data_IF_222044633119
#
_entry.id   IF_222044633119
#
_cell.length_a   1.000
_cell.length_b   1.000
_cell.length_c   1.000
_cell.angle_alpha   90.00
_cell.angle_beta   90.00
_cell.angle_gamma   90.00
#
_symmetry.space_group_name_H-M   'P 1'
#
loop_
_entity.id
_entity.type
_entity.pdbx_description
1 polymer ?
#
# COMPACT_ATOMS: atom_id res chain seq x y z
N UNK A 1 15.41 -11.89 6.37
CA UNK A 1 14.51 -12.57 5.26
C UNK A 1 13.04 -12.23 5.02
N UNK A 2 12.36 -11.92 6.18
CA UNK A 2 10.56 -11.90 6.25
C UNK A 2 10.15 -10.58 5.59
N UNK A 3 11.36 -9.73 5.79
CA UNK A 3 11.29 -8.33 5.49
C UNK A 3 11.23 -7.76 3.62
N UNK A 4 12.15 -8.80 3.12
CA UNK A 4 12.37 -8.71 1.73
C UNK A 4 11.17 -9.53 0.65
N UNK A 5 10.52 -10.92 1.39
CA UNK A 5 9.21 -11.28 1.10
C UNK A 5 8.05 -10.59 1.38
N UNK A 6 8.23 -10.18 2.64
CA UNK A 6 6.75 -8.87 2.63
C UNK A 6 7.01 -7.72 1.40
N UNK A 7 8.28 -7.30 0.97
CA UNK A 7 8.29 -6.17 0.32
C UNK A 7 7.96 -6.94 -0.96
N UNK A 8 8.27 -7.91 -1.94
CA UNK A 8 7.99 -8.57 -2.96
C UNK A 8 6.79 -9.16 -3.37
N UNK A 9 5.86 -8.86 -1.83
CA UNK A 9 4.97 -9.55 -1.92
C UNK A 9 3.60 -8.29 -2.50
N UNK A 10 4.19 -7.24 -1.77
CA UNK A 10 3.47 -5.90 -1.26
C UNK A 10 3.49 -4.54 -2.89
N UNK A 11 4.28 -5.11 -3.18
CA UNK A 11 5.48 -4.65 -4.77
C UNK A 11 4.43 -5.12 -6.10
N UNK A 12 4.06 -6.98 -5.67
CA UNK A 12 3.55 -7.47 -6.94
C UNK A 12 2.40 -7.11 -7.04
N UNK A 13 1.09 -6.80 -5.61
CA UNK A 13 0.17 -6.54 -5.42
C UNK A 13 -0.30 -5.06 -5.93
N UNK A 14 0.77 -4.68 -6.21
CA UNK A 14 0.54 -3.06 -6.34
C UNK A 14 0.81 -3.26 -7.93
N UNK A 15 1.71 -3.95 -8.25
CA UNK A 15 2.04 -3.64 -10.04
C UNK A 15 0.54 -4.51 -10.59
N UNK A 16 -0.02 -5.90 -10.11
CA UNK A 16 -1.37 -6.35 -10.46
C UNK A 16 -2.53 -5.23 -10.08
N UNK A 17 -2.85 -4.43 -9.48
CA UNK A 17 -3.85 -3.72 -9.24
C UNK A 17 -3.47 -2.74 -10.10
N UNK A 18 -2.42 -1.82 -10.66
CA UNK A 18 -1.88 -0.82 -11.68
C UNK A 18 -1.92 -1.36 -12.77
N UNK A 19 -1.69 -2.50 -13.35
CA UNK A 19 -2.26 -3.29 -14.60
C UNK A 19 -3.62 -3.31 -15.02
N UNK A 20 -4.05 -4.18 -13.57
CA UNK A 20 -5.60 -4.23 -14.06
C UNK A 20 -6.48 -2.99 -13.85
N UNK A 21 -6.06 -1.40 -13.66
CA UNK A 21 -6.56 -0.46 -13.81
C UNK A 21 -6.32 0.31 -15.70
N UNK A 22 -5.38 0.09 -15.99
CA UNK A 22 -5.18 0.05 -17.57
C UNK A 22 -6.05 -1.01 -18.20
N UNK A 23 -6.41 -2.70 -17.75
CA UNK A 23 -6.84 -3.28 -18.44
C UNK A 23 -8.53 -2.83 -18.09
N UNK A 24 -8.66 -2.50 -16.93
CA UNK A 24 -10.11 -2.32 -16.94
C UNK A 24 -10.86 -1.24 -17.59
N UNK A 25 -10.18 -0.08 -17.72
CA UNK A 25 -10.36 1.45 -18.33
C UNK A 25 -9.87 1.04 -19.88
N UNK A 26 -9.05 0.17 -20.71
CA UNK A 26 -8.83 0.20 -21.85
C UNK A 26 -10.38 -0.36 -23.19
N UNK A 27 -10.62 -1.45 -21.74
CA UNK A 27 -11.44 -2.53 -22.36
C UNK A 27 -12.92 -1.44 -22.52
N UNK A 28 -13.13 -0.60 -21.44
CA UNK A 28 -14.45 0.06 -21.00
C UNK A 28 -14.41 0.96 -22.17
N UNK A 29 -12.93 1.82 -22.52
CA UNK A 29 -12.97 2.47 -23.91
C UNK A 29 -13.26 1.78 -25.02
N UNK A 30 -12.95 0.62 -25.74
CA UNK A 30 -13.10 -0.24 -26.27
C UNK A 30 -11.93 -0.49 -27.11
N UNK A 31 -11.15 -0.43 -26.32
CA UNK A 31 -9.25 -1.14 -26.82
C UNK A 31 -9.60 -2.30 -26.81
N UNK A 32 -8.69 -3.22 -27.58
CA UNK A 32 -8.51 -4.40 -27.95
C UNK A 32 -7.68 -4.78 -26.97
N UNK A 33 -7.45 -5.36 -25.79
CA UNK A 33 -6.63 -6.03 -25.07
C UNK A 33 -5.88 -7.23 -25.65
N UNK A 34 -4.72 -7.19 -25.91
CA UNK A 34 -3.91 -9.05 -26.65
C UNK A 34 -3.31 -9.48 -25.07
N UNK A 35 -2.81 -8.95 -24.33
CA UNK A 35 -2.78 -9.83 -23.23
C UNK A 35 -2.31 -8.80 -22.07
N UNK A 36 -2.51 -9.65 -20.72
CA UNK A 36 -2.45 -9.11 -19.81
C UNK A 36 -1.58 -10.25 -19.03
N UNK A 37 -0.59 -9.92 -18.62
CA UNK A 37 0.62 -10.36 -17.91
C UNK A 37 0.97 -9.82 -16.31
N UNK A 38 1.05 -10.69 -15.46
CA UNK A 38 1.74 -10.58 -14.08
C UNK A 38 3.31 -11.28 -14.20
N UNK A 39 3.96 -10.62 -14.08
CA UNK A 39 5.19 -10.89 -13.54
C UNK A 39 6.22 -11.13 -15.49
N UNK A 40 7.40 -11.18 -15.84
CA UNK A 40 8.43 -10.81 -16.43
C UNK A 40 8.71 -12.21 -17.17
N UNK A 41 8.94 -12.59 -18.19
CA UNK A 41 9.43 -13.83 -18.80
C UNK A 41 8.70 -15.29 -19.96
N UNK A 42 8.87 -15.83 -19.50
CA UNK A 42 7.96 -17.06 -20.41
C UNK A 42 6.88 -17.26 -19.40
N UNK A 43 5.69 -17.04 -19.63
CA UNK A 43 4.57 -17.63 -19.42
C UNK A 43 4.76 -19.05 -18.58
N UNK A 44 4.68 -19.53 -17.30
CA UNK A 44 4.42 -20.81 -16.71
C UNK A 44 2.65 -21.25 -17.37
N UNK A 45 2.04 -19.93 -17.02
CA UNK A 45 0.41 -20.34 -16.77
C UNK A 45 -0.17 -19.36 -17.77
N UNK A 46 -1.51 -19.76 -18.60
CA UNK A 46 -1.92 -18.64 -18.82
C UNK A 46 -3.56 -19.09 -19.25
N UNK A 47 -4.16 -18.30 -19.53
CA UNK A 47 -5.96 -18.81 -20.33
C UNK A 47 -6.38 -17.66 -20.78
N UNK A 48 -7.48 -17.40 -22.21
CA UNK A 48 -7.93 -17.04 -22.68
C UNK A 48 -9.08 -16.69 -22.59
N UNK A 49 -9.70 -15.06 -21.98
CA UNK A 49 -11.16 -15.03 -21.72
C UNK A 49 -11.90 -14.96 -22.96
N UNK A 50 -13.34 -14.40 -22.98
CA UNK A 50 -14.15 -15.12 -23.97
C UNK A 50 -13.84 -13.53 -25.12
N UNK A 51 -13.40 -12.92 -24.42
CA UNK A 51 -12.85 -11.53 -25.50
C UNK A 51 -11.46 -11.75 -26.02
N UNK A 52 -10.76 -12.85 -25.81
CA UNK A 52 -9.62 -13.54 -26.46
C UNK A 52 -8.21 -12.58 -25.64
N UNK A 53 -8.53 -12.02 -24.70
CA UNK A 53 -7.47 -10.98 -23.99
C UNK A 53 -6.55 -12.89 -23.39
N UNK A 54 -5.76 -12.70 -23.45
CA UNK A 54 -4.08 -13.91 -22.57
C UNK A 54 -4.07 -13.68 -21.49
N UNK A 55 -4.75 -14.00 -20.48
CA UNK A 55 -4.06 -13.29 -19.00
C UNK A 55 -2.88 -14.19 -19.08
N UNK A 56 -1.33 -14.23 -18.25
CA UNK A 56 -0.48 -15.05 -18.12
C UNK A 56 0.12 -14.52 -16.86
N UNK A 57 0.87 -15.79 -16.19
CA UNK A 57 1.68 -15.44 -15.21
C UNK A 57 3.21 -15.87 -15.55
N UNK A 58 4.46 -15.36 -15.62
CA UNK A 58 5.71 -15.04 -14.95
C UNK A 58 6.39 -15.47 -14.37
N UNK A 59 7.26 -15.97 -14.19
CA UNK A 59 8.38 -16.31 -12.88
C UNK A 59 8.92 -15.21 -12.02
N UNK A 60 9.15 -14.16 -13.19
CA UNK A 60 9.78 -12.70 -12.63
C UNK A 60 8.60 -11.99 -11.85
N UNK A 61 8.41 -11.85 -10.74
CA UNK A 61 7.44 -10.75 -10.20
C UNK A 61 7.84 -9.55 -10.02
N UNK A 62 8.47 -8.81 -10.62
CA UNK A 62 9.07 -7.79 -10.48
C UNK A 62 8.04 -6.60 -11.34
N UNK A 63 7.29 -7.04 -12.26
CA UNK A 63 6.43 -5.93 -12.58
C UNK A 63 5.08 -6.39 -13.33
N UNK A 64 4.64 -6.21 -14.69
CA UNK A 64 3.61 -6.96 -14.97
C UNK A 64 3.44 -5.80 -16.23
N UNK A 65 2.46 -6.42 -17.28
CA UNK A 65 1.80 -5.43 -18.24
C UNK A 65 0.91 -5.79 -19.12
N UNK A 66 -0.39 -4.80 -19.13
CA UNK A 66 -0.66 -4.72 -20.66
C UNK A 66 -0.75 -4.30 -21.94
N UNK A 67 -0.69 -5.39 -22.78
CA UNK A 67 -0.59 -5.27 -24.17
C UNK A 67 -2.14 -5.07 -24.90
N UNK A 68 -2.11 -3.99 -25.78
CA UNK A 68 -3.18 -3.55 -26.25
C UNK A 68 -2.66 -3.30 -27.85
N UNK A 69 -4.25 -3.97 -28.36
CA UNK A 69 -3.75 -3.09 -30.16
C UNK A 69 -3.28 -1.89 -30.22
N UNK A 70 -2.17 -1.38 -30.88
CA UNK A 70 -1.31 -0.36 -31.31
C UNK A 70 -0.35 -0.74 -32.65
N UNK A 71 -0.75 0.35 -33.26
CA UNK A 71 -0.21 0.78 -34.62
C UNK A 71 1.23 0.96 -34.25
N UNK A 72 1.63 1.26 -33.73
CA UNK A 72 3.31 1.42 -32.91
C UNK A 72 3.79 0.23 -33.30
N UNK A 73 3.59 -0.98 -32.54
CA UNK A 73 3.73 -1.43 -32.12
C UNK A 73 3.97 -2.63 -32.92
N UNK A 74 3.51 -2.77 -34.55
CA UNK A 74 3.03 -3.62 -35.43
C UNK A 74 2.06 -3.74 -36.41
N UNK A 75 1.73 -4.21 -37.58
CA UNK A 75 0.78 -4.47 -38.26
C UNK A 75 -0.46 -4.56 -37.73
N UNK A 76 -1.55 -3.60 -37.76
CA UNK A 76 -2.57 -4.59 -37.13
C UNK A 76 -3.78 -4.61 -38.23
N UNK A 77 -4.69 -5.35 -37.87
CA UNK A 77 -5.64 -5.83 -38.99
C UNK A 77 -6.34 -5.06 -39.12
N UNK A 78 -7.58 -4.28 -40.92
CA UNK A 78 -8.73 -3.51 -40.23
C UNK A 78 -9.27 -3.81 -39.58
N UNK A 79 -10.11 -5.14 -38.97
CA UNK A 79 -10.92 -5.42 -38.46
C UNK A 79 -10.28 -5.19 -36.96
N UNK A 80 -9.34 -4.66 -36.60
CA UNK A 80 -9.10 -4.42 -35.28
C UNK A 80 -8.73 -2.46 -34.93
N UNK A 81 -8.46 -2.00 -35.76
CA UNK A 81 -7.74 -1.07 -36.31
C UNK A 81 -9.17 0.29 -35.37
N UNK A 82 -10.66 0.15 -35.34
CA UNK A 82 -11.25 0.48 -34.40
C UNK A 82 -11.01 0.67 -33.02
N UNK A 83 -10.32 -0.68 -32.78
CA UNK A 83 -10.47 -1.06 -31.13
C UNK A 83 -8.77 -1.08 -30.74
N UNK A 84 -8.12 -0.16 -31.82
CA UNK A 84 -6.82 0.55 -31.25
C UNK A 84 -6.53 1.54 -30.92
N UNK A 85 -5.62 1.53 -29.41
CA UNK A 85 -5.40 2.58 -28.86
C UNK A 85 -5.07 3.87 -28.92
N UNK A 86 -4.33 3.61 -30.52
CA UNK A 86 -4.14 5.09 -31.00
C UNK A 86 -4.94 5.65 -31.69
N UNK A 87 -5.99 4.90 -32.23
CA UNK A 87 -7.20 5.56 -33.01
C UNK A 87 -8.18 6.17 -31.77
N UNK A 88 -8.46 5.52 -30.27
CA UNK A 88 -8.87 6.40 -29.36
C UNK A 88 -8.76 8.07 -29.37
N UNK A 89 -9.86 8.42 -29.11
CA UNK A 89 -9.83 9.92 -29.00
C UNK A 89 -8.90 10.78 -27.69
N UNK A 90 -8.55 11.24 -27.56
CA UNK A 90 -7.09 11.96 -26.65
C UNK A 90 -7.72 11.49 -25.13
N UNK A 91 -8.79 11.92 -24.38
CA UNK A 91 -9.02 11.75 -23.18
C UNK A 91 -9.14 10.15 -23.07
N UNK A 92 -9.81 9.06 -23.93
CA UNK A 92 -9.66 7.85 -23.45
C UNK A 92 -8.35 7.51 -22.99
N UNK A 93 -7.36 7.73 -24.46
CA UNK A 93 -6.14 7.87 -24.03
C UNK A 93 -5.27 7.75 -22.88
N UNK A 94 -5.45 9.65 -22.21
CA UNK A 94 -5.06 9.66 -21.02
C UNK A 94 -6.05 9.12 -20.04
N UNK A 95 -7.45 8.74 -20.41
CA UNK A 95 -7.94 7.92 -18.95
C UNK A 95 -7.15 6.50 -18.98
N UNK A 96 -7.20 5.74 -20.41
CA UNK A 96 -6.21 5.05 -19.67
C UNK A 96 -4.80 4.44 -19.27
N UNK A 97 -3.82 6.10 -19.70
CA UNK A 97 -2.58 5.97 -19.20
C UNK A 97 -2.90 6.33 -17.56
N UNK A 98 -3.68 7.42 -17.07
CA UNK A 98 -4.02 7.67 -15.96
C UNK A 98 -4.19 6.48 -15.15
N UNK A 99 -5.08 5.14 -15.57
CA UNK A 99 -6.11 4.81 -14.73
C UNK A 99 -5.62 3.50 -13.53
N UNK A 100 -4.15 3.42 -14.14
CA UNK A 100 -3.02 1.95 -13.40
C UNK A 100 -2.77 3.18 -12.19
N UNK A 101 -1.97 4.25 -12.41
CA UNK A 101 -1.82 5.03 -10.83
C UNK A 101 -3.45 5.45 -9.94
N UNK A 102 -4.41 5.53 -10.67
CA UNK A 102 -5.58 5.90 -9.91
C UNK A 102 -5.80 4.47 -9.08
N UNK A 103 -5.76 3.27 -10.22
CA UNK A 103 -6.16 1.67 -9.14
C UNK A 103 -5.54 1.94 -8.28
N UNK A 104 -4.00 2.67 -7.99
CA UNK A 104 -3.02 2.24 -6.94
C UNK A 104 -3.47 2.99 -5.89
N UNK A 105 -4.08 4.65 -6.16
CA UNK A 105 -4.56 5.61 -5.26
C UNK A 105 -5.77 4.80 -4.76
N UNK A 106 -6.63 4.59 -5.46
CA UNK A 106 -7.90 3.79 -4.87
C UNK A 106 -7.83 2.33 -3.49
N UNK A 107 -6.59 1.92 -4.48
CA UNK A 107 -6.07 0.70 -2.75
C UNK A 107 -5.22 1.05 -1.73
N UNK A 108 -4.60 2.15 -2.30
CA UNK A 108 -3.91 2.90 -0.52
C UNK A 108 -5.18 3.55 0.28
N UNK A 109 -6.02 4.02 -0.26
CA UNK A 109 -7.17 4.83 0.30
C UNK A 109 -7.53 3.84 1.08
N UNK A 110 -8.43 2.65 0.30
CA UNK A 110 -9.32 1.39 1.29
C UNK A 110 -8.23 0.46 2.04
N UNK A 111 -6.88 0.29 1.51
CA UNK A 111 -5.78 -0.05 2.45
C UNK A 111 -5.98 0.23 3.93
N UNK A 112 -5.66 1.80 3.98
CA UNK A 112 -5.48 2.42 5.22
C UNK A 112 -6.58 2.50 6.14
N UNK A 113 -7.89 3.19 4.74
CA UNK A 113 -8.88 2.75 5.74
C UNK A 113 -9.23 1.57 6.74
N UNK A 114 -9.16 0.40 5.45
CA UNK A 114 -9.48 -0.82 6.47
C UNK A 114 -7.97 -0.80 7.71
N UNK A 115 -7.00 -0.78 7.54
CA UNK A 115 -6.24 -0.44 8.71
C UNK A 115 -6.59 0.38 10.22
N UNK A 116 -7.18 1.69 9.75
CA UNK A 116 -8.10 2.20 10.48
C UNK A 116 -9.00 1.79 11.28
N UNK A 117 -10.01 0.87 11.04
CA UNK A 117 -11.23 0.13 11.31
C UNK A 117 -10.36 -0.72 11.74
N UNK A 118 -9.71 -1.60 11.49
CA UNK A 118 -9.34 -2.56 11.94
C UNK A 118 -8.38 -2.45 13.73
N UNK A 119 -8.02 -1.31 13.63
CA UNK A 119 -7.12 -0.83 14.74
C UNK A 119 -5.71 -0.95 14.54
N UNK A 120 -4.52 -0.49 15.23
CA UNK A 120 -3.32 -0.63 15.09
C UNK A 120 -2.76 -1.16 16.41
N UNK A 121 -2.70 -2.45 16.94
CA UNK A 121 -2.03 -2.69 18.19
C UNK A 121 -0.90 -1.80 18.68
N UNK A 122 -1.57 -0.90 19.79
CA UNK A 122 -0.26 0.36 19.90
C UNK A 122 0.81 -0.50 20.79
N UNK A 123 1.86 0.21 20.72
CA UNK A 123 3.08 -0.07 21.82
C UNK A 123 2.80 0.31 23.34
N UNK A 124 2.74 -0.85 24.13
CA UNK A 124 2.51 -0.60 25.29
C UNK A 124 3.55 0.40 25.95
N UNK A 125 2.75 1.08 26.70
CA UNK A 125 3.80 2.45 27.38
C UNK A 125 5.21 1.58 28.91
N UNK A 126 5.66 1.04 27.91
CA UNK A 126 6.57 0.78 29.09
C UNK A 126 8.05 1.11 29.32
N UNK A 127 8.28 1.46 30.16
CA UNK A 127 9.35 2.53 30.85
C UNK A 127 10.69 1.68 30.28
N UNK A 128 11.70 2.27 29.33
CA UNK A 128 12.74 2.18 28.86
C UNK A 128 13.65 2.39 29.83
N UNK A 129 15.00 2.24 29.24
CA UNK A 129 16.39 2.37 30.14
C UNK A 129 16.30 3.82 30.51
N UNK A 130 16.47 3.74 32.02
CA UNK A 130 16.14 5.15 33.50
C UNK A 130 18.07 5.93 33.21
N UNK A 131 17.74 6.78 33.07
CA UNK A 131 19.02 7.70 33.92
C UNK A 131 19.62 7.50 35.10
N UNK A 132 20.41 6.99 35.19
CA UNK A 132 21.11 6.93 36.57
C UNK A 132 21.09 7.93 37.39
N UNK A 133 20.64 8.00 38.84
CA UNK A 133 20.20 9.37 39.53
C UNK A 133 19.45 10.14 39.17
N UNK A 134 18.53 9.47 37.85
CA UNK A 134 17.60 10.55 37.25
C UNK A 134 15.66 10.74 38.38
N UNK A 135 15.29 11.89 38.18
CA UNK A 135 14.25 11.95 38.96
C UNK A 135 12.94 10.85 38.73
N UNK A 136 12.81 9.88 37.52
CA UNK A 136 12.38 8.90 37.67
C UNK A 136 12.54 7.94 38.26
N UNK A 137 14.03 7.22 38.25
CA UNK A 137 14.33 6.22 39.14
C UNK A 137 14.72 6.85 40.84
N UNK A 138 14.56 8.14 40.71
CA UNK A 138 14.60 8.99 42.24
C UNK A 138 13.31 8.36 42.95
N UNK A 139 12.29 8.55 41.68
CA UNK A 139 10.87 8.20 42.57
C UNK A 139 10.13 6.71 42.25
N UNK A 140 11.22 6.11 42.10
CA UNK A 140 11.00 4.50 42.46
C UNK A 140 10.39 3.99 41.11
N UNK A 141 10.09 4.44 39.62
CA UNK A 141 9.82 3.74 39.04
C UNK A 141 11.02 3.39 38.11
N UNK A 142 11.01 1.63 37.83
CA UNK A 142 12.10 0.95 37.16
C UNK A 142 11.83 0.33 35.84
N UNK A 143 12.84 0.36 35.40
CA UNK A 143 12.94 -0.35 33.72
C UNK A 143 12.22 -1.36 33.30
N UNK A 144 11.08 -1.47 32.73
CA UNK A 144 10.20 -2.38 32.37
C UNK A 144 8.85 -1.85 33.29
N UNK A 145 8.47 -1.42 33.45
CA UNK A 145 7.08 -0.41 34.44
C UNK A 145 6.34 -0.29 33.34
N UNK A 146 5.14 -0.62 33.43
CA UNK A 146 3.99 0.04 32.54
C UNK A 146 3.37 1.22 33.00
N UNK A 147 3.24 2.48 32.16
CA UNK A 147 2.38 3.11 32.69
C UNK A 147 0.99 3.14 31.92
N UNK A 148 0.17 2.83 33.12
CA UNK A 148 -1.33 2.75 32.97
C UNK A 148 -2.23 4.22 33.12
N UNK A 149 -1.88 5.21 33.59
CA UNK A 149 -2.34 6.19 34.01
C UNK A 149 -1.17 7.49 34.54
N UNK A 150 -1.45 8.74 34.12
CA UNK A 150 -0.81 9.74 34.05
C UNK A 150 -1.81 10.78 34.85
N UNK A 151 -1.77 11.67 36.22
CA UNK A 151 -2.84 12.36 36.25
C UNK A 151 -4.15 11.87 36.59
N UNK A 152 -4.11 10.44 36.97
CA UNK A 152 -5.76 9.99 37.25
C UNK A 152 -6.28 9.87 35.55
N UNK A 153 -5.82 9.94 34.80
CA UNK A 153 -6.44 9.71 33.11
C UNK A 153 -5.64 8.69 32.28
N UNK A 154 -6.44 7.56 32.21
CA UNK A 154 -5.47 6.19 31.64
C UNK A 154 -4.44 6.64 30.43
N UNK A 155 -3.82 5.54 30.27
CA UNK A 155 -3.18 5.74 29.39
C UNK A 155 -3.42 4.87 28.34
N UNK A 156 -3.78 5.21 26.89
CA UNK A 156 -4.19 4.66 25.87
C UNK A 156 -3.36 5.04 24.61
N UNK A 157 -2.73 3.88 23.99
CA UNK A 157 -1.40 3.62 23.03
C UNK A 157 -1.23 4.37 22.34
N UNK A 158 -1.80 5.51 21.16
CA UNK A 158 -1.69 6.57 20.42
C UNK A 158 -1.91 7.64 21.13
N UNK A 159 -2.93 7.85 21.15
CA UNK A 159 -3.11 9.72 21.55
C UNK A 159 -2.78 10.05 22.71
N UNK A 160 -1.83 9.51 23.59
CA UNK A 160 -1.32 10.01 25.04
C UNK A 160 0.23 9.80 24.57
N UNK A 161 0.62 9.26 23.82
CA UNK A 161 2.14 9.88 23.86
C UNK A 161 2.80 11.11 22.72
N UNK A 162 1.52 11.65 21.95
CA UNK A 162 1.99 13.36 21.64
C UNK A 162 1.66 13.81 23.13
N UNK A 163 0.21 13.81 23.24
CA UNK A 163 0.01 14.57 24.80
C UNK A 163 1.70 14.40 26.14
N UNK A 164 2.05 13.38 25.72
CA UNK A 164 3.11 13.06 27.21
C UNK A 164 4.12 13.73 26.73
N UNK A 165 4.57 13.42 25.01
CA UNK A 165 5.63 14.39 24.29
C UNK A 165 5.80 15.75 24.99
N UNK A 166 4.63 16.66 24.62
CA UNK A 166 4.28 17.75 24.74
C UNK A 166 4.29 18.37 25.95
N UNK A 167 4.27 17.57 26.85
CA UNK A 167 3.84 18.17 28.48
C UNK A 167 5.70 17.95 29.03
N UNK A 168 5.98 16.98 28.26
CA UNK A 168 7.67 16.89 29.00
C UNK A 168 8.72 17.74 28.39
N UNK A 169 8.36 18.38 27.45
CA UNK A 169 8.90 19.50 26.11
C UNK A 169 8.77 20.62 26.95
N UNK A 170 7.34 21.22 27.84
CA UNK A 170 6.75 22.69 28.02
C UNK A 170 6.67 22.65 29.83
N UNK A 171 7.17 21.21 30.89
CA UNK A 171 7.01 21.72 31.68
C UNK A 171 7.86 20.58 32.33
N UNK A 172 9.07 21.42 33.10
CA UNK A 172 9.92 20.67 34.32
C UNK A 172 9.67 20.33 35.28
N UNK A 173 8.26 20.53 35.76
CA UNK A 173 7.58 19.14 36.80
C UNK A 173 7.03 18.57 36.19
N UNK A 174 8.03 17.18 36.88
CA UNK A 174 7.24 15.44 37.18
C UNK A 174 5.76 14.93 36.98
N UNK A 175 5.36 14.60 36.11
CA UNK A 175 3.84 14.26 36.68
C UNK A 175 3.81 13.25 37.43
N UNK A 176 2.93 12.77 38.42
CA UNK A 176 2.68 11.65 38.93
C UNK A 176 2.40 10.53 38.33
N UNK A 177 3.42 9.78 38.10
CA UNK A 177 3.06 8.47 37.27
C UNK A 177 2.43 7.25 38.07
N UNK A 178 1.56 6.56 37.80
CA UNK A 178 0.65 5.05 38.66
C UNK A 178 1.45 4.00 37.64
N UNK A 179 1.85 3.58 38.17
CA UNK A 179 3.19 1.89 38.01
C UNK A 179 2.28 0.90 38.66
N UNK A 180 2.68 -0.36 37.38
CA UNK A 180 1.45 -1.91 38.33
C UNK A 180 2.44 -2.74 38.34
#
# INVERSE_FOLDING_TARGET
MTTVLYFIIAISVLVVIHEYGHFWVARRCGVKVIRFSVGFGKPFWSFRDRHGTEFSVAPIPLGGYVKMVDEREGDVPPELLDQAFTQKPAWQRIAIASAGPLANFIFAFIAYWFIAVAGTTGVAPVVGELKADGPAEMAGVHTGDEIIAINGEEVSTEARQDKLRERYTTDSAMPRAYTK
#
